data_IF_011254432492
#
_entry.id   IF_011254432492
#
_cell.length_a   1.000
_cell.length_b   1.000
_cell.length_c   1.000
_cell.angle_alpha   90.00
_cell.angle_beta   90.00
_cell.angle_gamma   90.00
#
_symmetry.space_group_name_H-M   'P 1'
#
loop_
_entity.id
_entity.type
_entity.pdbx_description
1 polymer ?
#
# COMPACT_ATOMS: atom_id res chain seq x y z
N UNK A 1 -3.24 -15.06 -15.92
CA UNK A 1 -3.31 -14.34 -14.93
C UNK A 1 -4.47 -14.29 -14.17
N UNK A 2 -4.86 -15.03 -12.80
CA UNK A 2 -5.96 -14.82 -12.59
C UNK A 2 -6.58 -13.66 -12.27
N UNK A 3 -7.82 -13.16 -12.68
CA UNK A 3 -8.48 -12.31 -12.07
C UNK A 3 -9.85 -12.72 -11.62
N UNK A 4 -9.38 -12.41 -9.92
CA UNK A 4 -10.45 -13.33 -8.83
C UNK A 4 -11.83 -12.47 -8.96
N UNK A 5 -12.97 -13.08 -9.39
CA UNK A 5 -14.15 -12.29 -9.47
C UNK A 5 -14.79 -13.13 -7.82
N UNK A 6 -15.63 -11.71 -7.16
CA UNK A 6 -15.85 -11.77 -5.99
C UNK A 6 -17.56 -10.76 -6.39
N UNK A 7 -18.25 -11.92 -6.16
CA UNK A 7 -19.98 -10.80 -6.36
C UNK A 7 -19.88 -9.70 -5.95
N UNK A 8 -20.45 -8.41 -6.97
CA UNK A 8 -20.57 -7.34 -7.26
C UNK A 8 -19.39 -6.56 -7.42
N UNK A 9 -18.72 -6.80 -8.59
CA UNK A 9 -17.74 -6.69 -9.39
C UNK A 9 -16.43 -5.43 -9.24
N UNK A 10 -15.82 -5.65 -7.93
CA UNK A 10 -14.54 -5.11 -7.64
C UNK A 10 -13.48 -5.81 -8.20
N UNK A 11 -12.83 -4.98 -9.41
CA UNK A 11 -11.64 -5.78 -9.85
C UNK A 11 -10.16 -5.51 -8.82
N UNK A 12 -9.96 -6.69 -8.43
CA UNK A 12 -8.47 -6.88 -7.66
C UNK A 12 -7.70 -7.73 -8.17
N UNK A 13 -6.34 -7.22 -8.14
CA UNK A 13 -5.20 -7.62 -8.70
C UNK A 13 -4.35 -8.17 -7.35
N UNK A 14 -4.17 -9.54 -8.10
CA UNK A 14 -2.97 -10.84 -6.82
C UNK A 14 -1.79 -9.92 -6.68
N UNK A 15 -1.02 -10.09 -5.78
CA UNK A 15 0.34 -9.56 -5.96
C UNK A 15 1.34 -10.67 -4.55
N UNK A 16 2.59 -10.49 -4.85
CA UNK A 16 3.21 -11.35 -3.96
C UNK A 16 4.33 -10.60 -2.53
N UNK A 17 3.86 -10.80 -1.76
CA UNK A 17 4.19 -9.61 -0.99
C UNK A 17 6.03 -9.71 -1.30
N UNK A 18 7.24 -8.87 -1.02
CA UNK A 18 8.48 -8.55 -1.21
C UNK A 18 9.07 -9.03 0.11
N UNK A 19 8.11 -9.24 1.32
CA UNK A 19 8.89 -9.02 2.61
C UNK A 19 8.13 -10.76 3.05
N UNK A 20 7.07 -11.02 3.14
CA UNK A 20 6.36 -11.99 3.79
C UNK A 20 6.68 -12.76 3.04
N UNK A 21 7.01 -13.10 1.44
CA UNK A 21 6.41 -13.74 0.37
C UNK A 21 4.77 -14.46 0.36
N UNK A 22 3.77 -13.94 1.01
CA UNK A 22 2.79 -14.26 0.91
C UNK A 22 1.37 -13.80 -0.39
N UNK A 23 0.64 -14.57 -0.81
CA UNK A 23 0.07 -13.68 -1.82
C UNK A 23 -1.06 -12.52 -1.11
N UNK A 24 -1.77 -11.78 -1.83
CA UNK A 24 -2.57 -10.86 -1.45
C UNK A 24 -3.12 -9.66 -2.53
N UNK A 25 -4.12 -9.39 -2.20
CA UNK A 25 -5.12 -8.89 -3.29
C UNK A 25 -5.17 -7.06 -2.87
N UNK A 26 -5.28 -6.58 -4.32
CA UNK A 26 -4.61 -5.07 -4.19
C UNK A 26 -5.84 -4.56 -4.93
N UNK A 27 -6.90 -3.90 -4.07
CA UNK A 27 -8.10 -3.14 -4.70
C UNK A 27 -7.87 -2.19 -5.54
N UNK A 28 -9.08 -1.64 -7.01
CA UNK A 28 -8.40 -0.67 -7.32
C UNK A 28 -8.22 0.58 -7.43
N UNK A 29 -8.80 0.94 -6.02
CA UNK A 29 -8.43 2.53 -5.62
C UNK A 29 -6.81 2.29 -5.08
N UNK A 30 -6.56 1.51 -4.97
CA UNK A 30 -5.05 1.50 -4.34
C UNK A 30 -4.38 2.05 -5.18
N UNK A 31 -3.34 3.13 -4.79
CA UNK A 31 -2.19 3.33 -6.32
C UNK A 31 -1.46 1.92 -6.61
N UNK A 32 -1.05 1.27 -5.63
CA UNK A 32 -0.51 0.10 -6.33
C UNK A 32 -0.61 -0.86 -7.15
N UNK A 33 -2.39 -0.72 -7.62
CA UNK A 33 -3.21 -1.27 -8.34
C UNK A 33 -2.64 -0.95 -9.65
N UNK A 34 -2.39 0.39 -10.36
CA UNK A 34 -2.21 0.96 -11.02
C UNK A 34 -0.84 0.43 -11.50
N UNK A 35 0.04 0.72 -10.91
CA UNK A 35 1.46 0.15 -10.68
C UNK A 35 2.16 -0.85 -11.42
N UNK A 36 1.23 -1.90 -11.34
CA UNK A 36 0.85 -3.36 -11.13
C UNK A 36 0.25 -3.69 -12.32
N UNK A 37 -0.60 -2.58 -13.34
CA UNK A 37 -1.18 -2.99 -13.97
C UNK A 37 -0.37 -2.80 -15.09
N UNK A 38 0.43 -1.37 -15.26
CA UNK A 38 1.42 -1.12 -16.28
C UNK A 38 3.42 -1.88 -16.02
N UNK A 39 3.42 -2.53 -14.82
CA UNK A 39 4.45 -2.98 -14.34
C UNK A 39 4.13 -4.30 -13.47
N UNK A 40 3.97 -5.36 -14.23
CA UNK A 40 3.70 -6.37 -13.31
C UNK A 40 4.89 -7.12 -12.63
N UNK A 41 6.04 -7.03 -12.41
CA UNK A 41 7.04 -7.02 -11.74
C UNK A 41 7.33 -6.06 -10.42
N UNK A 42 6.76 -4.66 -10.57
CA UNK A 42 6.85 -4.15 -9.66
C UNK A 42 6.88 -4.97 -7.86
N UNK A 43 7.94 -4.37 -7.49
CA UNK A 43 7.63 -5.22 -6.27
C UNK A 43 6.58 -4.75 -5.31
N UNK A 44 6.03 -5.46 -4.65
CA UNK A 44 4.64 -4.90 -3.80
C UNK A 44 5.18 -5.27 -2.00
N UNK A 45 4.60 -4.85 -1.40
CA UNK A 45 4.33 -4.98 0.05
C UNK A 45 3.12 -4.96 0.38
N UNK A 46 2.74 -5.94 1.36
CA UNK A 46 1.33 -6.40 1.65
C UNK A 46 1.03 -5.23 3.12
N UNK A 47 -0.11 -4.68 3.30
CA UNK A 47 -0.63 -3.58 3.99
C UNK A 47 -0.28 -4.27 5.68
N UNK A 48 0.32 -5.75 6.32
CA UNK A 48 0.89 -6.23 7.20
C UNK A 48 2.25 -5.31 7.74
N UNK A 49 2.55 -6.33 6.45
CA UNK A 49 4.14 -6.05 6.37
C UNK A 49 4.88 -4.21 6.56
N UNK A 50 3.63 -3.47 5.20
CA UNK A 50 4.28 -2.29 5.21
C UNK A 50 4.37 -1.59 6.87
N UNK A 51 2.71 -1.53 7.43
CA UNK A 51 2.62 -1.37 9.16
C UNK A 51 3.84 -1.44 9.64
N UNK A 52 3.95 -3.07 9.56
CA UNK A 52 4.87 -3.04 10.76
C UNK A 52 6.51 -2.55 10.70
N UNK A 53 6.72 -2.49 9.00
CA UNK A 53 8.20 -1.35 8.81
C UNK A 53 8.09 -0.34 9.08
N UNK A 54 7.01 0.73 8.97
CA UNK A 54 7.26 1.72 9.95
C UNK A 54 6.73 2.06 11.09
N UNK A 55 6.37 1.10 11.70
CA UNK A 55 6.57 1.06 13.18
C UNK A 55 7.76 0.55 13.92
N UNK A 56 8.96 0.21 13.02
CA UNK A 56 9.98 0.05 13.75
C UNK A 56 10.55 0.83 12.74
N UNK A 57 10.73 1.94 12.10
CA UNK A 57 11.43 2.89 11.47
C UNK A 57 10.99 3.63 12.40
N UNK A 58 9.77 4.22 12.98
CA UNK A 58 9.10 4.90 13.94
C UNK A 58 9.77 4.47 15.60
N UNK A 59 10.11 3.65 15.91
CA UNK A 59 10.54 2.67 16.79
C UNK A 59 12.47 3.54 17.13
N UNK A 60 13.17 2.67 15.99
CA UNK A 60 14.41 2.83 15.86
C UNK A 60 15.02 4.70 15.82
N UNK A 61 13.81 5.39 14.65
CA UNK A 61 14.71 6.80 14.73
C UNK A 61 13.81 7.86 15.31
N UNK A 62 12.87 7.63 16.24
CA UNK A 62 11.86 8.19 17.18
C UNK A 62 11.35 9.17 15.72
N UNK A 63 11.08 9.36 14.49
CA UNK A 63 10.34 10.32 13.86
C UNK A 63 9.26 9.58 12.97
N UNK A 64 7.96 10.32 13.47
CA UNK A 64 6.19 10.18 13.25
C UNK A 64 6.69 10.00 11.75
N UNK A 65 5.34 9.47 10.82
CA UNK A 65 5.30 10.15 9.56
C UNK A 65 4.75 11.97 9.46
N UNK A 66 4.17 12.37 10.75
CA UNK A 66 3.47 13.43 10.76
C UNK A 66 4.63 14.68 11.09
N UNK A 67 5.82 14.14 11.20
CA UNK A 67 7.26 14.75 11.32
C UNK A 67 7.56 15.01 9.87
N UNK A 68 7.62 14.02 9.38
CA UNK A 68 8.27 13.95 7.43
C UNK A 68 7.65 14.80 7.15
N UNK A 69 6.19 15.48 6.70
CA UNK A 69 5.77 16.69 5.62
C UNK A 69 4.78 17.61 6.87
N UNK A 70 5.34 18.69 7.21
CA UNK A 70 4.53 19.46 8.38
C UNK A 70 3.27 20.24 6.78
N UNK A 71 3.40 20.09 5.87
CA UNK A 71 2.55 20.58 5.17
C UNK A 71 1.12 19.31 4.90
N UNK A 72 1.49 18.12 4.69
CA UNK A 72 0.75 17.38 4.49
C UNK A 72 -0.45 17.18 5.59
N UNK A 73 -0.15 17.50 6.97
CA UNK A 73 -1.31 17.81 7.53
C UNK A 73 -1.82 19.08 7.53
N UNK A 74 -1.12 20.67 7.35
CA UNK A 74 -2.25 21.52 6.42
C UNK A 74 -3.27 21.10 5.71
N UNK A 75 -2.41 20.35 4.18
CA UNK A 75 -3.58 20.24 2.88
C UNK A 75 -4.20 18.94 3.27
N UNK A 76 -4.32 18.45 4.55
CA UNK A 76 -5.27 17.29 5.06
C UNK A 76 -6.35 18.15 5.56
N UNK A 77 -6.45 19.48 5.97
CA UNK A 77 -7.41 20.17 6.70
C UNK A 77 -7.97 20.98 5.58
N UNK A 78 -7.38 21.77 4.67
CA UNK A 78 -7.66 22.67 4.04
C UNK A 78 -8.29 21.79 2.84
N UNK A 79 -8.21 20.89 2.36
CA UNK A 79 -8.74 20.18 1.00
C UNK A 79 -9.73 18.87 1.12
N UNK A 80 -10.27 19.18 2.61
CA UNK A 80 -11.16 17.90 2.58
C UNK A 80 -12.87 18.65 1.93
#
# INVERSE_FOLDING_TARGET
>A
MLQVKTEGEIWMKKAICIICKKDFLIPPWDYRYQELKFNKDKPCVCERCGFSLQQEAITVTGISPADLDRLDRVYRIVFK
#
